data_IF_634222325800
#
_entry.id   IF_634222325800
#
_cell.length_a   1.000
_cell.length_b   1.000
_cell.length_c   1.000
_cell.angle_alpha   90.00
_cell.angle_beta   90.00
_cell.angle_gamma   90.00
#
_symmetry.space_group_name_H-M   'P 1'
#
loop_
_entity.id
_entity.type
_entity.pdbx_description
1 polymer ?
#
# COMPACT_ATOMS: atom_id res chain seq x y z
N UNK A 1 8.14 -36.91 2.04
CA UNK A 1 7.89 -36.33 2.81
C UNK A 1 7.73 -34.36 2.36
N UNK A 2 6.91 -34.56 1.29
CA UNK A 2 6.63 -32.84 0.47
C UNK A 2 5.02 -32.73 0.38
N UNK A 3 4.42 -33.66 0.30
CA UNK A 3 2.79 -33.19 0.09
C UNK A 3 2.10 -32.63 0.87
N UNK A 4 2.51 -33.43 2.39
CA UNK A 4 1.68 -32.86 3.42
C UNK A 4 2.43 -31.43 4.40
N UNK A 5 3.73 -31.08 3.89
CA UNK A 5 3.72 -29.47 4.12
C UNK A 5 3.15 -28.25 3.02
N UNK A 6 3.43 -28.87 2.31
CA UNK A 6 2.10 -28.10 1.09
C UNK A 6 1.10 -27.42 1.72
N UNK A 7 0.37 -28.57 2.26
CA UNK A 7 -1.14 -28.73 2.38
C UNK A 7 -1.38 -27.87 3.64
N UNK A 8 -0.41 -27.89 4.43
CA UNK A 8 -0.61 -26.80 5.79
C UNK A 8 0.26 -25.30 5.49
N UNK A 9 0.55 -25.18 4.53
CA UNK A 9 1.19 -23.91 4.06
C UNK A 9 0.21 -23.65 3.89
N UNK A 10 -0.53 -23.69 2.57
CA UNK A 10 -2.05 -23.42 2.12
C UNK A 10 -3.00 -23.12 3.20
N UNK A 11 -3.14 -24.11 3.83
CA UNK A 11 -4.35 -23.23 5.02
C UNK A 11 -4.17 -22.09 6.29
N UNK A 12 -2.70 -22.37 5.96
CA UNK A 12 -2.86 -21.10 7.10
C UNK A 12 -2.64 -19.50 6.46
N UNK A 13 -2.52 -19.81 5.08
CA UNK A 13 -1.91 -18.74 4.65
C UNK A 13 -3.68 -17.86 3.95
N UNK A 14 -4.75 -18.63 4.18
CA UNK A 14 -6.14 -17.93 3.93
C UNK A 14 -6.45 -17.92 5.35
N UNK A 15 -6.42 -18.16 6.95
CA UNK A 15 -6.46 -17.89 8.03
C UNK A 15 -5.87 -16.81 8.25
N UNK A 16 -4.80 -16.55 8.17
CA UNK A 16 -4.19 -15.54 8.13
C UNK A 16 -4.82 -14.33 7.27
N UNK A 17 -4.68 -14.77 6.07
CA UNK A 17 -5.53 -13.62 5.43
C UNK A 17 -6.67 -13.19 5.15
N UNK A 18 -7.58 -14.27 5.89
CA UNK A 18 -8.83 -13.88 6.39
C UNK A 18 -8.67 -12.48 7.53
N UNK A 19 -8.16 -12.75 8.75
CA UNK A 19 -7.75 -12.22 9.87
C UNK A 19 -7.09 -10.59 9.62
N UNK A 20 -6.24 -10.96 8.62
CA UNK A 20 -5.50 -9.56 8.06
C UNK A 20 -6.77 -8.71 7.11
N UNK A 21 -7.80 -9.32 6.18
CA UNK A 21 -8.63 -8.65 5.66
C UNK A 21 -9.58 -8.39 6.58
N UNK A 22 -10.12 -9.14 7.93
CA UNK A 22 -11.19 -8.80 8.85
C UNK A 22 -10.84 -7.40 9.15
N UNK A 23 -9.22 -7.05 9.79
CA UNK A 23 -8.73 -5.39 10.26
C UNK A 23 -9.15 -4.63 9.00
N UNK A 24 -8.59 -4.91 8.07
CA UNK A 24 -8.51 -3.88 6.84
C UNK A 24 -10.05 -3.07 6.71
N UNK A 25 -10.91 -3.99 6.81
CA UNK A 25 -12.87 -4.18 6.80
C UNK A 25 -12.98 -2.92 7.45
N UNK A 26 -12.36 -2.72 8.87
CA UNK A 26 -11.92 -1.42 9.87
C UNK A 26 -11.91 0.00 8.71
N UNK A 27 -10.87 -0.09 8.31
CA UNK A 27 -10.36 1.51 7.20
C UNK A 27 -11.12 0.92 5.96
N UNK A 28 -11.95 0.01 5.27
CA UNK A 28 -12.87 0.67 4.19
C UNK A 28 -12.66 1.58 3.72
N UNK A 29 -13.28 2.70 4.61
CA UNK A 29 -13.19 4.59 3.52
C UNK A 29 -11.47 4.56 3.69
N UNK A 30 -11.07 4.39 4.06
CA UNK A 30 -9.80 4.91 3.76
C UNK A 30 -9.00 3.78 2.49
N UNK A 31 -9.45 2.45 2.65
CA UNK A 31 -8.85 1.27 1.39
C UNK A 31 -9.79 2.17 0.07
N UNK A 32 -11.29 2.48 0.17
CA UNK A 32 -11.46 3.13 -0.99
C UNK A 32 -11.27 4.36 -1.54
N UNK A 33 -10.78 5.17 -0.36
CA UNK A 33 -10.18 6.43 -0.53
C UNK A 33 -8.81 6.40 -1.46
N UNK A 34 -7.89 5.66 -0.88
CA UNK A 34 -6.33 5.64 -1.75
C UNK A 34 -6.76 4.72 -2.96
N UNK A 35 -7.95 3.60 -3.32
CA UNK A 35 -8.01 3.39 -4.53
C UNK A 35 -8.52 4.58 -5.66
N UNK A 36 -9.22 5.46 -5.07
CA UNK A 36 -9.49 6.32 -5.76
C UNK A 36 -8.34 7.16 -6.58
N UNK A 37 -7.51 7.61 -5.86
CA UNK A 37 -6.25 8.49 -5.76
C UNK A 37 -5.39 7.41 -6.89
N UNK A 38 -4.85 6.29 -6.22
CA UNK A 38 -4.82 5.44 -7.77
C UNK A 38 -5.26 5.40 -8.76
N UNK A 39 -6.32 5.88 -8.79
CA UNK A 39 -7.35 5.26 -10.43
C UNK A 39 -6.64 7.30 -10.66
N UNK A 40 -6.63 8.12 -10.21
CA UNK A 40 -6.64 9.49 -10.79
C UNK A 40 -5.15 9.39 -11.07
N UNK A 41 -4.14 8.81 -10.29
CA UNK A 41 -2.77 8.88 -10.42
C UNK A 41 -2.52 8.12 -11.91
N UNK A 42 -3.29 6.50 -12.27
CA UNK A 42 -3.01 6.05 -13.49
C UNK A 42 -3.85 6.85 -14.77
N UNK A 43 -5.17 7.35 -14.47
CA UNK A 43 -5.45 8.12 -15.57
C UNK A 43 -4.49 9.41 -16.10
N UNK A 44 -4.06 9.94 -15.15
CA UNK A 44 -2.85 11.08 -14.99
C UNK A 44 -1.77 10.66 -16.05
N UNK A 45 -1.40 9.53 -15.31
CA UNK A 45 0.02 9.46 -16.24
C UNK A 45 -0.41 8.69 -17.66
N UNK A 46 -1.47 8.47 -18.14
CA UNK A 46 -2.14 7.36 -19.31
C UNK A 46 -2.06 9.19 -20.20
N UNK A 47 -2.22 10.32 -19.62
CA UNK A 47 -2.68 11.29 -20.57
C UNK A 47 -1.12 11.95 -20.77
N UNK A 48 -0.37 11.66 -19.95
CA UNK A 48 0.80 12.43 -20.46
C UNK A 48 1.58 12.25 -21.72
N UNK A 49 1.39 10.91 -22.04
CA UNK A 49 2.09 10.76 -23.41
C UNK A 49 1.05 11.09 -24.38
N UNK A 50 -0.28 11.49 -24.49
CA UNK A 50 -1.29 12.02 -25.30
C UNK A 50 -0.69 13.73 -25.90
N UNK A 51 -0.53 14.13 -24.49
CA UNK A 51 -0.12 15.82 -24.40
C UNK A 51 1.32 16.13 -24.99
N UNK A 52 2.26 14.97 -24.79
CA UNK A 52 3.30 14.83 -25.53
C UNK A 52 3.32 14.28 -27.41
N UNK A 53 2.67 14.20 -27.91
CA UNK A 53 1.98 13.92 -29.37
C UNK A 53 1.63 14.62 -29.62
N UNK A 54 0.50 15.52 -28.89
CA UNK A 54 -0.26 16.93 -29.27
C UNK A 54 0.92 18.11 -28.97
N UNK A 55 2.04 17.80 -28.16
CA UNK A 55 3.17 18.64 -28.66
C UNK A 55 4.02 18.67 -29.65
N UNK A 56 4.14 17.54 -29.84
CA UNK A 56 5.04 17.42 -31.11
C UNK A 56 4.07 17.76 -32.75
N UNK A 57 2.83 17.75 -32.81
CA UNK A 57 2.15 18.46 -33.84
C UNK A 57 2.20 19.44 -34.01
N UNK A 58 2.36 20.12 -32.87
CA UNK A 58 2.54 21.95 -33.17
C UNK A 58 3.72 22.17 -33.67
N UNK A 59 4.84 21.54 -33.57
CA UNK A 59 6.16 21.68 -33.67
C UNK A 59 6.63 20.94 -35.62
N UNK A 60 5.67 20.05 -36.48
CA UNK A 60 5.95 19.81 -37.31
C UNK A 60 6.44 20.69 -38.88
N UNK A 61 6.41 21.72 -38.41
CA UNK A 61 7.17 22.74 -40.12
C UNK A 61 7.75 23.30 -39.51
N UNK A 62 8.95 23.52 -40.92
CA UNK A 62 9.45 24.53 -40.70
C UNK A 62 9.47 25.92 -40.96
N UNK A 63 9.41 27.03 -39.53
CA UNK A 63 8.99 28.14 -39.80
C UNK A 63 7.12 28.22 -39.14
N UNK A 64 6.67 27.36 -39.15
CA UNK A 64 5.35 27.09 -38.45
C UNK A 64 5.31 26.92 -37.13
N UNK A 65 5.80 27.24 -36.37
CA UNK A 65 5.38 26.68 -34.88
C UNK A 65 4.33 27.61 -33.97
N UNK A 66 3.64 26.59 -33.74
CA UNK A 66 2.75 27.52 -32.75
C UNK A 66 2.87 27.68 -31.14
N UNK A 67 3.49 29.02 -31.35
CA UNK A 67 4.27 29.25 -29.75
C UNK A 67 2.77 29.18 -28.72
N UNK A 68 1.68 29.84 -28.97
CA UNK A 68 1.06 29.76 -28.11
C UNK A 68 -0.39 27.92 -27.81
N UNK A 69 -0.23 27.56 -28.84
CA UNK A 69 -0.51 26.18 -28.51
C UNK A 69 0.35 25.67 -27.84
N UNK A 70 1.89 25.59 -27.76
CA UNK A 70 2.66 25.17 -27.03
C UNK A 70 2.40 25.68 -25.24
N UNK A 71 2.42 26.62 -25.12
CA UNK A 71 1.74 27.07 -24.07
C UNK A 71 1.09 26.84 -23.04
N UNK A 72 -0.44 26.14 -23.62
CA UNK A 72 -1.75 25.72 -23.56
C UNK A 72 -1.62 24.22 -23.01
N UNK A 73 -0.69 23.61 -23.91
CA UNK A 73 -0.06 22.16 -23.62
C UNK A 73 0.82 22.04 -22.79
N UNK A 74 2.35 22.92 -22.36
CA UNK A 74 3.11 22.76 -20.94
C UNK A 74 2.06 22.78 -19.96
N UNK A 75 0.85 24.29 -20.06
CA UNK A 75 0.56 24.56 -19.30
C UNK A 75 -0.51 23.40 -18.32
N UNK A 76 -1.05 22.47 -18.98
CA UNK A 76 -2.05 21.53 -18.94
C UNK A 76 -1.13 20.10 -18.69
N UNK A 77 0.30 20.42 -18.99
CA UNK A 77 1.05 19.14 -18.21
C UNK A 77 1.81 19.41 -17.30
N UNK A 78 2.11 20.60 -16.51
CA UNK A 78 1.92 21.15 -15.34
C UNK A 78 0.46 20.67 -14.29
N UNK A 79 -0.26 21.11 -14.73
CA UNK A 79 -1.31 21.11 -13.84
C UNK A 79 -1.90 19.25 -13.45
N UNK A 80 -1.85 18.70 -14.85
CA UNK A 80 -1.77 17.28 -14.76
C UNK A 80 -0.76 16.58 -13.60
N UNK A 81 0.68 16.92 -13.79
CA UNK A 81 1.93 16.65 -13.06
C UNK A 81 1.68 16.77 -12.24
N UNK A 82 1.10 18.39 -11.60
CA UNK A 82 0.71 18.95 -10.08
C UNK A 82 -0.56 17.59 -9.50
N UNK A 83 -1.67 17.36 -10.15
CA UNK A 83 -2.45 16.69 -9.62
C UNK A 83 -2.01 15.37 -9.72
N UNK A 84 -1.19 14.94 -10.34
CA UNK A 84 -0.76 13.48 -10.03
C UNK A 84 0.45 13.07 -8.68
N UNK A 85 1.10 14.21 -8.55
CA UNK A 85 2.03 14.12 -7.25
C UNK A 85 1.12 14.41 -6.43
N UNK A 86 0.33 15.25 -6.27
CA UNK A 86 -0.72 15.35 -4.71
C UNK A 86 -1.67 14.14 -4.77
N UNK A 87 -1.95 13.51 -6.11
CA UNK A 87 -2.47 11.98 -5.63
C UNK A 87 -1.79 11.26 -5.03
N UNK A 88 -0.77 10.73 -5.61
CA UNK A 88 0.50 9.82 -4.91
C UNK A 88 1.10 10.23 -3.59
N UNK A 89 1.09 11.30 -3.43
CA UNK A 89 1.31 11.98 -1.91
C UNK A 89 0.27 11.49 -0.93
N UNK A 90 -1.17 11.83 -1.07
CA UNK A 90 -2.16 11.70 -0.77
C UNK A 90 -2.28 10.03 -0.17
N UNK A 91 -2.41 8.93 -1.55
CA UNK A 91 -2.18 7.95 -1.76
C UNK A 91 -1.50 7.47 -0.62
N UNK A 92 -0.15 8.03 -0.66
CA UNK A 92 1.16 7.26 0.66
C UNK A 92 0.39 7.35 1.86
N UNK A 93 0.34 8.41 2.06
CA UNK A 93 -0.15 8.95 3.61
C UNK A 93 -1.38 8.19 3.87
N UNK A 94 -2.13 7.79 2.91
CA UNK A 94 -3.39 7.18 3.61
C UNK A 94 -3.08 5.64 3.70
N UNK A 95 -2.14 4.95 2.66
CA UNK A 95 -1.59 3.72 3.06
C UNK A 95 -0.58 3.46 3.83
N UNK A 96 0.21 4.10 4.75
CA UNK A 96 0.75 4.18 5.76
C UNK A 96 0.12 4.07 7.13
N UNK A 97 -0.71 5.18 6.73
CA UNK A 97 -1.80 4.98 8.30
C UNK A 97 -2.70 3.68 8.46
N UNK A 98 -2.99 3.26 7.30
CA UNK A 98 -3.88 1.70 7.07
C UNK A 98 -2.86 0.50 7.90
N UNK A 99 -1.27 0.61 7.09
CA UNK A 99 -0.33 -0.36 7.60
C UNK A 99 -0.06 -0.02 8.89
N UNK A 100 -0.07 1.11 9.86
CA UNK A 100 0.20 1.14 10.68
C UNK A 100 -1.01 0.88 11.94
N UNK A 101 -1.94 1.25 11.64
CA UNK A 101 -2.84 0.85 11.97
C UNK A 101 -3.21 -0.65 12.14
N UNK A 102 -3.48 -1.79 11.14
CA UNK A 102 -3.18 -2.79 10.71
C UNK A 102 -1.96 -3.94 11.60
N UNK A 103 -0.93 -3.15 12.02
CA UNK A 103 0.35 -3.53 12.67
C UNK A 103 0.12 -2.88 14.22
N UNK A 104 -0.72 -2.19 14.54
CA UNK A 104 -0.85 -1.86 16.30
C UNK A 104 -2.32 -2.34 16.31
N UNK A 105 -2.90 -2.69 15.59
CA UNK A 105 -4.37 -3.96 16.05
C UNK A 105 -4.16 -5.70 15.62
N UNK A 106 -3.12 -5.86 15.17
CA UNK A 106 -2.28 -7.05 15.31
C UNK A 106 -2.08 -7.02 16.73
N UNK A 107 -0.76 -6.39 16.80
CA UNK A 107 0.07 -6.14 17.74
C UNK A 107 -0.70 -6.61 18.98
N UNK A 108 -1.89 -6.12 19.21
CA UNK A 108 -2.77 -5.78 20.60
C UNK A 108 -3.29 -7.28 20.64
N UNK A 109 -3.81 -7.83 19.60
CA UNK A 109 -4.38 -8.60 19.85
C UNK A 109 -3.52 -9.89 19.60
N UNK A 110 -2.33 -10.02 19.83
CA UNK A 110 -1.21 -10.71 19.83
C UNK A 110 -0.72 -10.89 21.31
N UNK A 111 -0.62 -9.26 21.99
CA UNK A 111 -0.55 -9.33 23.45
C UNK A 111 -1.49 -9.77 24.42
N UNK A 112 -2.73 -9.66 23.79
CA UNK A 112 -4.08 -9.67 24.61
C UNK A 112 -4.10 -11.80 24.99
N UNK A 113 -4.09 -12.17 23.47
CA UNK A 113 -3.54 -13.80 23.22
C UNK A 113 -2.38 -14.27 24.37
N UNK A 114 -1.24 -13.47 24.36
CA UNK A 114 -0.48 -14.01 25.17
C UNK A 114 -0.69 -14.42 26.80
N UNK A 115 -1.50 -13.00 27.10
CA UNK A 115 -2.34 -13.08 28.35
C UNK A 115 -2.69 -13.99 29.35
N UNK A 116 -3.77 -14.65 27.95
CA UNK A 116 -4.54 -15.59 28.47
C UNK A 116 -3.53 -17.05 28.30
N UNK A 117 -2.22 -17.11 27.91
CA UNK A 117 -1.62 -18.31 28.35
C UNK A 117 -1.42 -18.62 29.89
N UNK A 118 -1.41 -20.23 29.89
CA UNK A 118 -1.49 -20.77 31.14
C UNK A 118 0.09 -20.50 31.52
N UNK A 119 -0.18 -19.98 32.92
CA UNK A 119 1.91 -19.77 33.74
C UNK A 119 2.37 -21.06 33.31
N UNK A 120 2.44 -22.18 33.51
CA UNK A 120 2.78 -23.22 33.36
C UNK A 120 3.85 -23.38 31.66
N UNK A 121 3.22 -22.77 30.68
CA UNK A 121 3.78 -22.29 29.34
C UNK A 121 4.58 -21.36 29.58
N UNK A 122 4.04 -20.54 30.31
CA UNK A 122 5.32 -19.52 30.29
C UNK A 122 6.46 -19.42 31.28
N UNK A 123 6.35 -20.48 31.79
CA UNK A 123 7.20 -20.82 32.94
C UNK A 123 8.06 -21.99 32.48
N UNK A 124 8.23 -22.53 31.29
CA UNK A 124 8.85 -23.79 30.30
C UNK A 124 9.59 -23.07 29.45
N UNK A 125 9.68 -21.61 29.36
CA UNK A 125 10.23 -21.29 28.10
C UNK A 125 10.42 -19.41 28.95
N UNK A 126 11.94 -19.35 28.31
CA UNK A 126 12.55 -17.94 28.45
C UNK A 126 11.56 -17.02 28.64
N UNK A 127 10.97 -15.90 29.21
CA UNK A 127 10.33 -15.28 28.88
C UNK A 127 10.75 -14.14 27.81
N UNK A 128 12.07 -13.47 28.24
CA UNK A 128 12.81 -12.54 26.53
C UNK A 128 12.43 -13.70 25.54
N UNK A 129 12.64 -14.76 25.11
CA UNK A 129 12.88 -15.20 23.63
C UNK A 129 11.02 -15.31 23.10
N UNK A 130 10.38 -15.57 23.91
CA UNK A 130 8.63 -15.83 22.83
C UNK A 130 8.70 -14.31 22.91
N UNK A 131 9.13 -13.01 23.41
CA UNK A 131 8.46 -11.57 23.84
C UNK A 131 9.55 -11.16 22.37
N UNK A 132 10.66 -11.53 22.03
CA UNK A 132 11.71 -11.25 21.02
C UNK A 132 11.33 -11.87 19.69
N UNK A 133 10.82 -12.85 19.86
CA UNK A 133 10.34 -13.40 18.60
C UNK A 133 9.06 -13.10 18.23
N UNK A 134 8.08 -13.14 19.00
CA UNK A 134 6.70 -12.14 18.71
C UNK A 134 6.94 -10.94 17.80
N UNK A 135 7.52 -9.89 18.95
CA UNK A 135 7.35 -8.68 18.53
C UNK A 135 8.57 -8.87 16.52
N UNK A 136 10.02 -9.52 16.75
CA UNK A 136 10.45 -9.77 15.41
C UNK A 136 9.82 -10.18 14.35
N UNK A 137 8.90 -10.99 14.37
CA UNK A 137 7.97 -11.58 13.85
C UNK A 137 6.63 -10.52 13.49
N UNK A 138 6.03 -9.78 13.84
CA UNK A 138 5.13 -8.69 14.11
C UNK A 138 5.92 -7.45 13.02
N UNK A 139 7.04 -7.19 13.41
CA UNK A 139 7.95 -6.14 12.45
C UNK A 139 7.94 -6.89 11.47
N UNK A 140 8.57 -7.97 11.34
CA UNK A 140 8.87 -9.01 9.99
C UNK A 140 7.49 -8.75 8.88
N UNK A 141 6.30 -8.74 9.44
CA UNK A 141 4.96 -8.94 9.02
C UNK A 141 4.80 -7.29 8.11
N UNK A 142 5.04 -6.49 9.34
CA UNK A 142 4.99 -4.63 9.00
C UNK A 142 5.80 -4.51 7.72
N UNK A 143 6.79 -4.95 7.21
CA UNK A 143 7.49 -4.91 6.76
C UNK A 143 7.33 -4.93 5.51
N UNK A 144 5.97 -6.66 5.33
CA UNK A 144 6.12 -7.11 4.25
C UNK A 144 4.81 -6.31 3.82
N UNK A 145 4.16 -5.43 4.52
CA UNK A 145 3.05 -4.75 3.97
C UNK A 145 3.20 -3.85 3.55
N UNK A 146 4.93 -3.10 4.15
CA UNK A 146 4.73 -1.88 3.45
C UNK A 146 5.67 -1.94 2.03
#
# INVERSE_FOLDING_TARGET
MSKDKKKKLQGFDKAVLKRVLTHIKKYRILVILSFVCAMITVASTLYAPILTGDAIDLIVGKGLVDFDGIKDIIYTFVMVTVVTVLSQWFMNIINNHITYSVVRDIRIEVFNHMEELPLSYIDSHKHGDIVSRIVSDIDQFADGLL
#
